data_IF_716344339671
#
_entry.id   IF_716344339671
#
_cell.length_a   1.000
_cell.length_b   1.000
_cell.length_c   1.000
_cell.angle_alpha   90.00
_cell.angle_beta   90.00
_cell.angle_gamma   90.00
#
_symmetry.space_group_name_H-M   'P 1'
#
loop_
_entity.id
_entity.type
_entity.pdbx_description
1 polymer ?
#
# COMPACT_ATOMS: atom_id res chain seq x y z
N UNK A 1 -22.50 -10.73 -14.31
CA UNK A 1 -22.38 -10.94 -15.51
C UNK A 1 -21.49 -11.83 -15.83
N UNK A 2 -22.05 -13.09 -16.96
CA UNK A 2 -20.93 -13.98 -17.19
C UNK A 2 -20.17 -13.05 -18.86
N UNK A 3 -19.38 -13.83 -18.59
CA UNK A 3 -18.39 -12.43 -19.46
C UNK A 3 -18.99 -13.60 -20.98
N UNK A 4 -19.01 -12.83 -21.84
CA UNK A 4 -19.42 -12.97 -23.34
C UNK A 4 -18.16 -13.83 -23.81
N UNK A 5 -19.30 -15.07 -24.76
CA UNK A 5 -18.02 -16.22 -25.10
C UNK A 5 -17.00 -15.83 -25.91
N UNK A 6 -16.96 -14.01 -26.49
CA UNK A 6 -15.91 -13.53 -27.24
C UNK A 6 -14.74 -13.02 -26.10
N UNK A 7 -15.13 -12.88 -24.89
CA UNK A 7 -14.61 -12.36 -24.43
C UNK A 7 -13.80 -13.18 -23.20
N UNK A 8 -14.07 -14.60 -23.34
CA UNK A 8 -13.68 -16.22 -22.57
C UNK A 8 -13.06 -16.26 -23.44
N UNK A 9 -13.11 -16.03 -25.08
CA UNK A 9 -12.38 -16.72 -26.05
C UNK A 9 -10.54 -15.94 -25.95
N UNK A 10 -11.02 -14.91 -25.82
CA UNK A 10 -9.63 -13.75 -25.91
C UNK A 10 -9.27 -13.60 -24.51
N UNK A 11 -10.28 -14.16 -23.41
CA UNK A 11 -9.16 -14.52 -21.98
C UNK A 11 -8.50 -15.53 -22.17
N UNK A 12 -8.76 -16.52 -22.94
CA UNK A 12 -8.26 -17.93 -22.83
C UNK A 12 -6.69 -17.93 -23.57
N UNK A 13 -6.90 -16.61 -25.15
CA UNK A 13 -6.00 -16.50 -25.83
C UNK A 13 -5.24 -15.69 -25.31
N UNK A 14 -5.30 -14.93 -24.43
CA UNK A 14 -4.44 -14.06 -23.74
C UNK A 14 -4.30 -14.53 -22.70
N UNK A 15 -4.24 -15.44 -21.31
CA UNK A 15 -4.28 -16.10 -21.04
C UNK A 15 -3.42 -17.91 -21.46
N UNK A 16 -3.59 -17.83 -22.30
CA UNK A 16 -2.44 -18.99 -23.09
C UNK A 16 -1.27 -18.24 -23.26
N UNK A 17 -1.21 -17.03 -23.67
CA UNK A 17 -0.04 -15.97 -23.33
C UNK A 17 0.57 -16.03 -22.51
N UNK A 18 -0.07 -15.31 -21.45
CA UNK A 18 0.33 -15.25 -19.84
C UNK A 18 1.07 -16.65 -19.42
N UNK A 19 2.43 -16.69 -18.76
CA UNK A 19 1.94 -18.10 -18.20
C UNK A 19 1.48 -18.37 -17.24
N UNK A 20 0.70 -19.62 -17.80
CA UNK A 20 -0.26 -20.50 -17.26
C UNK A 20 -0.42 -20.50 -15.40
N UNK A 21 0.47 -19.77 -14.87
CA UNK A 21 0.66 -19.89 -13.79
C UNK A 21 0.72 -18.58 -12.83
N UNK A 22 -0.59 -18.07 -12.52
CA UNK A 22 -0.91 -17.27 -11.53
C UNK A 22 -0.24 -17.17 -10.29
N UNK A 23 0.27 -18.48 -9.67
CA UNK A 23 1.62 -18.60 -8.69
C UNK A 23 2.60 -17.92 -9.36
N UNK A 24 3.33 -16.81 -8.81
CA UNK A 24 4.75 -16.68 -8.60
C UNK A 24 5.30 -15.48 -10.07
N UNK A 25 4.67 -15.51 -11.08
CA UNK A 25 5.93 -14.77 -12.22
C UNK A 25 5.27 -12.89 -12.23
N UNK A 26 4.05 -12.44 -12.10
CA UNK A 26 4.04 -11.38 -12.17
C UNK A 26 4.43 -10.28 -10.83
N UNK A 27 5.20 -9.15 -11.37
CA UNK A 27 5.48 -8.50 -10.76
C UNK A 27 4.42 -7.20 -10.56
N UNK A 28 4.40 -6.00 -9.49
CA UNK A 28 3.89 -5.02 -9.40
C UNK A 28 3.68 -4.40 -10.77
N UNK A 29 5.22 -4.27 -11.40
CA UNK A 29 5.28 -3.57 -12.88
C UNK A 29 4.72 -4.26 -13.75
N UNK A 30 4.25 -5.37 -13.89
CA UNK A 30 3.97 -6.79 -15.15
C UNK A 30 2.34 -6.18 -14.56
N UNK A 31 2.23 -6.55 -13.89
CA UNK A 31 0.08 -5.94 -13.81
C UNK A 31 0.20 -4.53 -13.92
N UNK A 32 0.76 -3.53 -13.50
CA UNK A 32 0.62 -2.13 -13.46
C UNK A 32 0.44 -1.87 -15.45
N UNK A 33 1.53 -2.42 -16.06
CA UNK A 33 1.92 -2.35 -17.02
C UNK A 33 1.31 -2.92 -18.34
N UNK A 34 0.09 -4.06 -17.82
CA UNK A 34 -0.87 -4.36 -18.18
C UNK A 34 -2.46 -3.91 -17.90
N UNK A 35 -2.61 -3.04 -16.81
CA UNK A 35 -3.87 -2.75 -16.79
C UNK A 35 -4.25 -1.49 -17.54
N UNK A 36 -2.49 -0.84 -17.75
CA UNK A 36 -2.89 0.48 -18.23
C UNK A 36 -2.88 0.21 -19.83
N UNK A 37 -2.06 -0.81 -20.24
CA UNK A 37 -2.22 -1.47 -21.64
C UNK A 37 -3.53 -1.59 -22.07
N UNK A 38 -4.18 -2.62 -21.60
CA UNK A 38 -5.93 -2.58 -21.65
C UNK A 38 -6.61 -1.78 -21.33
N UNK A 39 -6.61 -0.69 -20.58
CA UNK A 39 -7.04 0.64 -20.56
C UNK A 39 -7.53 1.03 -21.87
N UNK A 40 -5.70 1.36 -22.32
CA UNK A 40 -5.47 2.37 -23.22
C UNK A 40 -5.95 1.62 -24.71
N UNK A 41 -6.69 0.53 -24.92
CA UNK A 41 -7.02 0.33 -25.48
C UNK A 41 -8.67 -0.19 -25.82
N UNK A 42 -8.92 0.70 -24.83
CA UNK A 42 -10.77 0.61 -24.76
C UNK A 42 -11.05 -0.96 -24.46
N UNK A 43 -10.28 -2.23 -23.81
CA UNK A 43 -10.44 -3.66 -23.74
C UNK A 43 -10.92 -3.28 -22.26
N UNK A 44 -12.04 -2.91 -21.89
CA UNK A 44 -12.55 -3.18 -20.49
C UNK A 44 -13.24 -4.19 -20.43
N UNK A 45 -13.26 -4.88 -20.61
CA UNK A 45 -14.37 -6.28 -20.50
C UNK A 45 -13.18 -7.43 -20.18
N UNK A 46 -11.99 -7.29 -20.93
CA UNK A 46 -10.83 -8.13 -20.77
C UNK A 46 -10.83 -7.89 -19.00
N UNK A 47 -10.40 -6.90 -18.75
CA UNK A 47 -9.44 -5.92 -17.80
C UNK A 47 -10.11 -6.42 -16.58
N UNK A 48 -11.82 -5.95 -16.83
CA UNK A 48 -12.43 -6.05 -15.91
C UNK A 48 -12.19 -7.82 -15.20
N UNK A 49 -12.55 -9.10 -16.38
CA UNK A 49 -12.71 -10.20 -15.91
C UNK A 49 -11.41 -10.75 -15.76
N UNK A 50 -9.98 -10.05 -15.94
CA UNK A 50 -8.53 -10.19 -15.52
C UNK A 50 -8.77 -10.19 -14.20
N UNK A 51 -9.02 -8.81 -13.76
CA UNK A 51 -9.00 -8.10 -12.48
C UNK A 51 -10.30 -9.51 -11.49
N UNK A 52 -11.21 -9.65 -11.78
CA UNK A 52 -12.41 -10.30 -10.99
C UNK A 52 -11.52 -11.91 -10.97
N UNK A 53 -11.43 -12.75 -11.32
CA UNK A 53 -10.09 -13.68 -11.71
C UNK A 53 -9.15 -13.91 -11.03
N UNK A 54 -8.66 -12.51 -10.99
CA UNK A 54 -7.63 -12.27 -9.71
C UNK A 54 -8.12 -12.12 -8.35
N UNK A 55 -9.23 -11.90 -8.21
CA UNK A 55 -9.99 -11.15 -6.83
C UNK A 55 -10.54 -12.50 -6.17
N UNK A 56 -11.05 -13.26 -7.50
CA UNK A 56 -11.19 -15.16 -6.68
C UNK A 56 -10.06 -16.24 -7.04
N UNK A 57 -9.44 -15.42 -7.17
CA UNK A 57 -7.93 -16.51 -7.11
C UNK A 57 -7.14 -16.21 -5.89
N UNK A 58 -7.62 -14.80 -5.30
CA UNK A 58 -6.74 -14.25 -4.54
C UNK A 58 -5.37 -13.88 -4.82
N UNK A 59 -4.94 -13.71 -5.89
CA UNK A 59 -3.72 -13.63 -6.63
C UNK A 59 -3.04 -12.41 -6.51
N UNK A 60 -2.12 -12.52 -6.40
CA UNK A 60 -0.88 -11.28 -5.57
C UNK A 60 0.06 -11.42 -6.96
N UNK A 61 0.69 -10.30 -6.85
CA UNK A 61 2.03 -9.90 -7.20
C UNK A 61 3.36 -10.72 -6.54
N UNK A 62 4.56 -10.72 -7.10
CA UNK A 62 5.55 -11.35 -6.33
C UNK A 62 6.05 -10.19 -5.04
N UNK A 63 5.55 -9.24 -5.44
CA UNK A 63 5.79 -7.74 -3.90
C UNK A 63 4.37 -8.09 -3.01
N UNK A 64 3.68 -9.30 -3.65
CA UNK A 64 2.49 -9.45 -2.28
C UNK A 64 1.25 -8.48 -2.59
N UNK A 65 1.19 -7.64 -3.44
CA UNK A 65 0.22 -6.90 -4.25
C UNK A 65 -0.63 -7.44 -4.45
N UNK A 66 -2.21 -7.64 -4.46
CA UNK A 66 -3.57 -8.06 -4.85
C UNK A 66 -3.64 -7.68 -5.93
N UNK A 67 -3.27 -8.91 -7.06
CA UNK A 67 -3.01 -8.69 -8.55
C UNK A 67 -4.28 -7.53 -9.18
N UNK A 68 -5.16 -7.97 -8.59
CA UNK A 68 -6.42 -6.81 -9.08
C UNK A 68 -6.27 -5.37 -8.80
N UNK A 69 -5.79 -5.31 -7.83
CA UNK A 69 -5.27 -4.19 -6.95
C UNK A 69 -4.20 -3.74 -7.70
N UNK A 70 -3.36 -4.14 -8.75
CA UNK A 70 -2.17 -3.94 -9.28
C UNK A 70 -2.08 -3.30 -10.52
N UNK A 71 -3.31 -4.55 -10.81
CA UNK A 71 -4.24 -4.20 -12.51
C UNK A 71 -5.45 -2.75 -12.19
N UNK A 72 -5.67 -2.66 -11.35
CA UNK A 72 -6.37 -1.73 -11.38
C UNK A 72 -5.72 0.05 -11.19
N UNK A 73 -4.62 0.00 -10.64
CA UNK A 73 -3.83 1.39 -10.47
C UNK A 73 -3.11 1.21 -11.72
N UNK A 74 -2.58 0.19 -12.80
CA UNK A 74 -2.37 0.92 -14.19
C UNK A 74 -3.39 1.14 -15.13
N UNK A 75 -4.65 0.58 -14.79
CA UNK A 75 -5.78 1.08 -15.64
C UNK A 75 -5.97 2.40 -15.62
N UNK A 76 -6.08 2.88 -14.00
CA UNK A 76 -6.54 4.24 -14.07
C UNK A 76 -4.86 5.49 -14.09
N UNK A 77 -4.04 4.93 -14.13
CA UNK A 77 -2.49 5.43 -13.96
C UNK A 77 -2.50 6.84 -14.96
N UNK A 78 -3.00 6.52 -16.78
CA UNK A 78 -3.27 8.19 -16.98
C UNK A 78 -4.06 9.29 -16.30
N UNK A 79 -5.37 8.83 -16.10
CA UNK A 79 -6.06 9.95 -15.87
C UNK A 79 -5.94 10.41 -14.68
N UNK A 80 -5.42 9.48 -13.66
CA UNK A 80 -5.33 10.22 -12.23
C UNK A 80 -4.00 11.35 -12.66
N UNK A 81 -2.74 10.68 -13.51
CA UNK A 81 -1.32 11.45 -13.55
C UNK A 81 -1.85 13.00 -14.25
N UNK A 82 -2.71 13.10 -15.03
CA UNK A 82 -3.49 14.30 -15.45
C UNK A 82 -4.46 14.72 -14.23
N UNK A 83 -5.30 14.04 -13.54
CA UNK A 83 -5.92 14.68 -13.14
C UNK A 83 -5.49 15.27 -11.63
N UNK A 84 -4.24 14.50 -11.42
CA UNK A 84 -3.46 15.03 -9.80
C UNK A 84 -2.57 16.30 -10.11
N UNK A 85 -2.17 16.43 -11.77
CA UNK A 85 -1.59 17.60 -11.72
C UNK A 85 -2.36 18.95 -12.08
N UNK A 86 -3.67 18.89 -12.69
CA UNK A 86 -4.92 19.92 -12.45
C UNK A 86 -4.94 20.28 -10.78
N UNK A 87 -5.35 19.31 -10.20
CA UNK A 87 -5.62 19.42 -8.50
C UNK A 87 -4.23 20.04 -7.89
N UNK A 88 -2.87 19.49 -8.16
CA UNK A 88 -2.15 20.06 -7.37
C UNK A 88 -1.72 21.86 -8.02
N UNK A 89 -2.47 21.91 -9.30
CA UNK A 89 -2.79 23.62 -9.56
C UNK A 89 -3.41 24.26 -9.10
N UNK A 90 -4.51 23.94 -8.16
CA UNK A 90 -5.78 23.97 -7.90
C UNK A 90 -6.71 23.85 -9.11
N UNK A 91 -6.88 23.13 -10.17
CA UNK A 91 -7.39 23.56 -11.29
C UNK A 91 -8.89 22.33 -11.35
N UNK A 92 -9.70 22.70 -10.49
CA UNK A 92 -10.64 21.66 -10.10
C UNK A 92 -11.33 21.23 -11.28
N UNK A 93 -11.75 22.09 -12.29
CA UNK A 93 -12.42 21.62 -13.26
C UNK A 93 -11.81 20.92 -14.49
N UNK A 94 -10.94 21.36 -14.41
CA UNK A 94 -9.67 20.87 -15.94
C UNK A 94 -9.50 18.72 -14.20
N UNK A 95 -9.38 19.44 -13.20
CA UNK A 95 -9.26 17.34 -12.30
C UNK A 95 -10.42 16.68 -12.58
N UNK A 96 -11.84 17.33 -12.31
CA UNK A 96 -13.13 16.24 -12.73
C UNK A 96 -13.18 16.45 -14.22
N UNK A 97 -13.12 17.25 -15.10
CA UNK A 97 -13.20 16.33 -16.33
C UNK A 97 -12.12 15.36 -16.70
N UNK A 98 -11.15 15.38 -16.30
CA UNK A 98 -10.36 13.84 -16.26
C UNK A 98 -10.81 12.82 -16.13
N UNK A 99 -11.55 12.97 -14.79
CA UNK A 99 -12.29 11.50 -14.29
C UNK A 99 -13.71 11.34 -15.36
N UNK A 100 -14.20 12.40 -15.49
CA UNK A 100 -15.63 12.34 -16.25
C UNK A 100 -15.17 11.46 -17.48
N UNK A 101 -14.35 12.06 -18.14
CA UNK A 101 -13.96 10.78 -19.37
C UNK A 101 -13.99 9.40 -19.21
N UNK A 102 -13.15 9.09 -17.99
CA UNK A 102 -13.23 7.84 -17.61
C UNK A 102 -14.29 7.08 -16.32
N UNK A 103 -15.19 8.09 -16.48
CA UNK A 103 -16.47 7.74 -16.01
C UNK A 103 -17.23 7.35 -17.49
N UNK A 104 -17.45 8.37 -17.97
CA UNK A 104 -18.23 8.15 -19.48
C UNK A 104 -17.95 6.81 -20.11
N UNK A 105 -16.64 6.22 -20.44
CA UNK A 105 -16.66 5.02 -20.29
C UNK A 105 -17.49 3.55 -20.25
N UNK A 106 -18.05 3.86 -18.92
CA UNK A 106 -19.12 3.27 -18.00
C UNK A 106 -20.54 3.70 -18.07
N UNK A 107 -21.28 2.72 -18.00
CA UNK A 107 -22.98 3.16 -17.68
C UNK A 107 -23.08 2.71 -16.27
N UNK A 108 -23.72 3.65 -15.23
CA UNK A 108 -24.05 3.68 -13.80
C UNK A 108 -25.20 2.26 -13.60
N UNK A 109 -25.93 1.86 -14.89
CA UNK A 109 -27.08 1.46 -14.21
C UNK A 109 -26.46 -0.73 -14.66
N UNK A 110 -25.03 -0.31 -15.22
CA UNK A 110 -24.43 -2.03 -14.43
C UNK A 110 -22.67 -1.75 -15.16
N UNK A 111 -22.37 -1.37 -13.78
CA UNK A 111 -21.15 -0.95 -13.44
C UNK A 111 -20.50 -2.24 -12.82
N UNK A 112 -20.02 -3.56 -13.37
CA UNK A 112 -19.84 -4.60 -12.81
C UNK A 112 -18.44 -3.52 -11.51
N UNK A 113 -17.52 -4.69 -11.07
CA UNK A 113 -17.41 -3.98 -9.32
C UNK A 113 -15.95 -4.18 -9.79
N UNK A 114 -15.19 -4.56 -11.24
CA UNK A 114 -13.82 -4.24 -11.10
C UNK A 114 -13.91 -2.50 -11.55
N UNK A 115 -14.77 -2.52 -12.80
CA UNK A 115 -14.43 -1.25 -13.36
C UNK A 115 -15.08 0.04 -11.83
N UNK A 116 -15.61 -0.09 -11.36
CA UNK A 116 -16.53 0.80 -10.02
C UNK A 116 -15.46 0.19 -9.09
N UNK A 117 -14.49 -0.53 -9.14
CA UNK A 117 -12.97 -0.09 -8.02
C UNK A 117 -12.11 0.60 -9.03
N UNK A 118 -12.02 1.04 -10.10
CA UNK A 118 -10.98 1.32 -11.06
C UNK A 118 -10.86 3.39 -10.31
N UNK A 119 -12.58 3.22 -10.88
CA UNK A 119 -13.36 4.74 -11.28
C UNK A 119 -12.86 5.16 -9.33
N UNK A 120 -14.01 4.40 -8.41
CA UNK A 120 -13.78 5.05 -6.83
C UNK A 120 -12.63 5.26 -6.38
N UNK A 121 -11.09 4.18 -6.89
CA UNK A 121 -9.75 4.58 -6.67
C UNK A 121 -9.04 5.37 -7.00
N UNK A 122 -9.81 6.14 -8.48
CA UNK A 122 -9.67 7.08 -8.98
C UNK A 122 -10.09 8.24 -8.42
N UNK A 123 -11.58 8.34 -8.16
CA UNK A 123 -11.91 9.80 -6.86
C UNK A 123 -10.87 9.60 -5.85
N UNK A 124 -11.01 8.62 -5.26
CA UNK A 124 -9.90 8.75 -3.78
C UNK A 124 -8.20 9.31 -4.25
N UNK A 125 -7.71 9.13 -4.91
CA UNK A 125 -5.99 9.20 -5.62
C UNK A 125 -6.84 10.83 -5.82
N UNK A 126 -7.22 11.13 -6.46
CA UNK A 126 -7.52 13.16 -6.94
C UNK A 126 -7.92 13.60 -5.77
N UNK A 127 -8.65 13.10 -4.88
CA UNK A 127 -9.01 13.53 -3.87
C UNK A 127 -8.09 13.85 -2.53
N UNK A 128 -7.23 12.90 -2.78
CA UNK A 128 -5.76 12.83 -2.00
C UNK A 128 -4.92 13.90 -2.41
N UNK A 129 -4.79 14.32 -3.56
CA UNK A 129 -3.83 15.28 -4.37
C UNK A 129 -4.39 16.50 -4.01
N UNK A 130 -5.88 17.03 -3.92
CA UNK A 130 -6.39 18.31 -3.49
C UNK A 130 -5.53 18.40 -1.39
N UNK A 131 -5.57 17.63 -1.24
CA UNK A 131 -5.07 17.34 -0.13
C UNK A 131 -3.46 18.74 0.29
N UNK A 132 -3.14 19.67 1.37
CA UNK A 132 -1.97 20.34 1.35
C UNK A 132 -1.42 19.64 2.58
N UNK A 133 -0.19 19.55 2.18
CA UNK A 133 1.01 18.87 3.56
C UNK A 133 0.64 18.96 4.83
N UNK A 134 0.24 20.67 5.09
CA UNK A 134 0.07 21.71 6.15
C UNK A 134 -1.57 21.65 6.68
N UNK A 135 -2.62 21.15 5.66
CA UNK A 135 -3.78 21.37 6.35
C UNK A 135 -4.13 20.10 6.19
N UNK A 136 -4.52 19.91 8.18
CA UNK A 136 -5.20 18.75 8.62
C UNK A 136 -7.11 18.87 7.93
N UNK A 137 -7.18 20.11 7.24
CA UNK A 137 -8.85 19.97 7.16
C UNK A 137 -9.26 19.29 5.60
N UNK A 138 -9.45 18.28 5.34
CA UNK A 138 -10.47 18.13 3.86
C UNK A 138 -10.79 18.97 3.23
N UNK A 139 -10.33 19.39 2.05
CA UNK A 139 -11.09 20.53 1.10
C UNK A 139 -12.36 20.10 0.82
N UNK A 140 -13.26 21.19 0.26
CA UNK A 140 -13.84 20.87 -0.17
C UNK A 140 -14.42 20.40 -1.48
N UNK A 141 -13.40 20.41 -2.09
CA UNK A 141 -12.81 19.61 -3.58
C UNK A 141 -12.33 17.75 -3.24
N UNK A 142 -11.62 17.28 -2.36
CA UNK A 142 -11.09 16.35 -1.39
C UNK A 142 -12.82 15.69 -1.30
N UNK A 143 -13.49 16.68 -0.31
CA UNK A 143 -15.13 16.07 0.04
C UNK A 143 -15.87 15.90 -1.23
N UNK A 144 -16.20 16.51 -2.59
CA UNK A 144 -16.41 15.98 -3.99
C UNK A 144 -16.35 14.58 -3.95
N UNK A 145 -14.97 14.46 -4.39
CA UNK A 145 -14.53 12.98 -5.03
C UNK A 145 -14.37 12.31 -3.72
N UNK A 146 -14.42 12.44 -2.57
CA UNK A 146 -14.76 11.32 -1.57
C UNK A 146 -16.01 10.71 -1.68
N UNK A 147 -17.10 11.65 -1.73
CA UNK A 147 -18.57 11.81 -1.88
C UNK A 147 -19.05 10.67 -3.00
N UNK A 148 -18.45 11.42 -4.64
CA UNK A 148 -18.37 10.44 -5.84
C UNK A 148 -17.97 8.85 -5.69
N UNK A 149 -16.66 8.58 -4.86
CA UNK A 149 -16.15 7.36 -4.81
C UNK A 149 -17.46 6.72 -3.88
N UNK A 150 -17.63 6.92 -3.01
CA UNK A 150 -18.63 6.62 -2.54
C UNK A 150 -20.29 5.63 -3.06
N UNK A 151 -20.79 6.95 -3.67
CA UNK A 151 -21.75 6.37 -4.63
C UNK A 151 -21.59 5.86 -5.78
N UNK A 152 -20.23 5.65 -6.70
CA UNK A 152 -19.93 4.53 -7.25
C UNK A 152 -19.80 3.06 -6.31
N UNK A 153 -19.08 2.97 -5.11
CA UNK A 153 -19.41 2.03 -4.30
C UNK A 153 -20.85 1.63 -4.22
N UNK A 154 -21.90 2.37 -3.56
CA UNK A 154 -23.03 1.81 -3.52
C UNK A 154 -23.54 0.96 -4.44
N UNK A 155 -22.92 1.40 -5.87
CA UNK A 155 -23.64 0.44 -7.24
C UNK A 155 -23.01 -0.99 -6.60
N UNK A 156 -22.01 -1.33 -6.47
CA UNK A 156 -21.78 -2.72 -6.47
C UNK A 156 -21.14 -3.01 -5.14
N UNK A 157 -21.17 -2.14 -3.94
CA UNK A 157 -20.16 -2.82 -2.93
C UNK A 157 -21.15 -3.80 -1.57
N UNK A 158 -22.02 -3.97 -2.06
CA UNK A 158 -23.08 -5.01 -1.26
C UNK A 158 -23.03 -6.23 -1.97
N UNK A 159 -22.22 -6.78 -2.78
CA UNK A 159 -22.17 -7.49 -3.54
C UNK A 159 -21.30 -8.42 -3.00
N UNK A 160 -21.22 -10.33 -3.00
CA UNK A 160 -20.14 -11.04 -2.05
C UNK A 160 -19.45 -10.64 -1.24
N UNK A 161 -19.68 -11.10 0.14
CA UNK A 161 -19.10 -10.79 1.34
C UNK A 161 -17.65 -11.06 1.19
N UNK A 162 -17.37 -12.07 0.17
CA UNK A 162 -15.90 -12.25 0.80
C UNK A 162 -14.68 -11.53 -0.84
N UNK A 163 -15.17 -10.66 -1.53
CA UNK A 163 -14.37 -10.09 -2.49
C UNK A 163 -13.71 -9.47 -1.79
N UNK A 164 -12.45 -10.13 -2.03
CA UNK A 164 -11.10 -8.75 -1.67
C UNK A 164 -11.15 -7.39 -2.20
N UNK A 165 -11.36 -7.21 -3.63
CA UNK A 165 -11.43 -5.62 -3.96
C UNK A 165 -12.73 -4.62 -3.66
N UNK A 166 -13.82 -5.31 -3.19
CA UNK A 166 -14.67 -4.78 -2.71
C UNK A 166 -14.05 -4.62 -1.26
N UNK A 167 -13.29 -5.10 -0.21
CA UNK A 167 -13.21 -5.14 1.06
C UNK A 167 -11.60 -3.95 1.14
N UNK A 168 -11.27 -4.38 0.23
CA UNK A 168 -9.80 -3.42 -0.52
C UNK A 168 -10.54 -1.80 -0.57
N UNK A 169 -12.01 -1.55 -1.87
CA UNK A 169 -11.79 -0.17 -1.48
C UNK A 169 -12.87 -0.03 -0.15
N UNK A 170 -13.22 -0.58 0.44
CA UNK A 170 -13.88 -0.36 1.55
C UNK A 170 -13.30 -0.12 2.71
N UNK A 171 -11.91 -0.10 2.64
CA UNK A 171 -10.86 0.29 3.55
C UNK A 171 -10.30 1.49 3.24
N UNK A 172 -9.96 1.74 1.44
CA UNK A 172 -9.84 2.82 0.96
C UNK A 172 -10.58 3.79 1.26
N UNK A 173 -11.99 3.49 1.36
CA UNK A 173 -12.75 4.74 1.55
C UNK A 173 -13.16 5.15 3.39
N UNK A 174 -13.09 4.16 3.84
CA UNK A 174 -12.22 4.81 5.70
C UNK A 174 -11.11 5.52 5.91
N UNK A 175 -10.49 4.93 4.81
CA UNK A 175 -8.88 5.76 5.28
C UNK A 175 -8.80 7.15 4.62
N UNK A 176 -10.06 7.61 3.60
CA UNK A 176 -10.12 8.59 2.89
C UNK A 176 -11.01 9.70 4.38
N UNK A 177 -11.26 9.18 5.77
CA UNK A 177 -12.22 9.49 6.41
C UNK A 177 -11.83 9.36 7.82
N UNK A 178 -10.70 10.13 8.34
CA UNK A 178 -9.91 9.69 9.50
C UNK A 178 -11.07 10.04 10.85
N UNK A 179 -11.79 10.62 10.48
CA UNK A 179 -12.57 10.95 11.57
C UNK A 179 -13.57 10.12 12.04
N UNK A 180 -13.62 8.76 10.45
CA UNK A 180 -14.72 7.58 10.86
C UNK A 180 -14.24 6.24 11.90
N UNK A 181 -13.89 5.97 13.34
CA UNK A 181 -13.00 5.05 14.28
C UNK A 181 -14.08 4.19 13.80
N UNK A 182 -15.52 4.13 14.04
CA UNK A 182 -16.64 2.86 14.09
C UNK A 182 -16.17 1.23 13.40
N UNK A 183 -16.37 2.75 12.00
CA UNK A 183 -16.09 1.05 10.99
C UNK A 183 -14.67 0.65 10.62
N UNK A 184 -13.93 1.20 10.82
CA UNK A 184 -12.44 0.76 10.93
C UNK A 184 -12.04 -0.70 11.47
N UNK A 185 -12.33 -1.37 12.10
CA UNK A 185 -11.91 -2.80 12.77
C UNK A 185 -12.87 -4.10 12.21
N UNK A 186 -14.03 -3.70 11.59
CA UNK A 186 -14.68 -4.57 10.77
C UNK A 186 -14.32 -4.70 9.24
N UNK A 187 -14.47 -3.28 8.30
CA UNK A 187 -13.61 -3.24 7.09
C UNK A 187 -12.15 -4.33 6.98
N UNK A 188 -11.57 -3.60 8.12
CA UNK A 188 -10.32 -4.47 8.07
C UNK A 188 -10.60 -6.01 8.42
N UNK A 189 -11.11 -6.37 9.63
CA UNK A 189 -11.56 -7.41 9.40
C UNK A 189 -11.77 -8.47 8.37
N UNK A 190 -12.76 -7.84 7.68
CA UNK A 190 -13.30 -8.18 6.45
C UNK A 190 -12.47 -8.47 5.55
N UNK A 191 -11.00 -7.19 5.21
CA UNK A 191 -10.23 -7.73 4.36
C UNK A 191 -8.86 -9.01 4.40
N UNK A 192 -8.94 -8.70 5.90
CA UNK A 192 -7.87 -9.89 6.39
C UNK A 192 -8.30 -11.03 5.66
N UNK A 193 -9.74 -11.39 6.56
CA UNK A 193 -10.46 -12.56 5.59
C UNK A 193 -10.67 -13.05 4.69
N UNK A 194 -10.70 -11.87 3.81
CA UNK A 194 -10.76 -12.29 2.90
C UNK A 194 -9.59 -12.63 1.71
N UNK A 195 -8.19 -12.29 2.36
CA UNK A 195 -7.19 -12.87 2.01
C UNK A 195 -5.85 -13.20 2.81
N UNK A 196 -6.05 -14.05 3.80
CA UNK A 196 -5.27 -13.98 5.25
C UNK A 196 -4.15 -14.19 5.43
N UNK A 197 -3.16 -14.71 4.24
CA UNK A 197 -2.45 -15.04 4.27
C UNK A 197 -1.40 -13.67 3.68
N UNK A 198 -1.76 -12.78 3.10
CA UNK A 198 -0.97 -11.45 2.96
C UNK A 198 -0.89 -10.63 4.01
N UNK A 199 0.77 -10.19 4.48
CA UNK A 199 0.64 -9.70 5.27
C UNK A 199 0.58 -7.46 5.47
N UNK A 200 0.04 -7.84 3.76
CA UNK A 200 0.35 -5.66 3.50
C UNK A 200 -1.45 -5.14 4.39
N UNK A 201 -2.24 -6.69 4.33
CA UNK A 201 -3.80 -5.76 5.19
C UNK A 201 -2.76 -5.38 6.85
N UNK A 202 -2.52 -6.20 7.37
CA UNK A 202 -2.17 -6.04 8.48
C UNK A 202 -1.38 -4.81 8.82
N UNK A 203 0.09 -4.37 7.74
CA UNK A 203 0.62 -3.69 7.71
C UNK A 203 -0.45 -2.26 7.42
N UNK A 204 -1.78 -2.33 6.02
CA UNK A 204 -2.19 -1.35 6.17
C UNK A 204 -3.44 -0.65 7.49
N UNK A 205 -3.44 -1.60 7.40
CA UNK A 205 -4.30 -1.37 9.13
C UNK A 205 -3.32 -0.74 10.43
N UNK A 206 -2.23 -1.05 10.68
CA UNK A 206 -1.06 -0.52 11.69
C UNK A 206 -1.31 0.99 11.00
N UNK A 207 -0.57 1.13 9.82
CA UNK A 207 -1.28 2.76 9.31
C UNK A 207 -2.19 3.59 9.63
N UNK A 208 -3.17 2.83 9.14
CA UNK A 208 -4.54 3.93 9.45
C UNK A 208 -4.70 3.95 10.91
N UNK A 209 -4.60 2.86 11.90
CA UNK A 209 -4.64 3.18 13.56
C UNK A 209 -3.73 4.04 13.52
N UNK A 210 -2.31 4.59 13.19
CA UNK A 210 -2.17 5.77 13.48
C UNK A 210 -2.33 6.81 13.22
N UNK A 211 -2.93 6.82 12.12
CA UNK A 211 -3.73 8.28 11.73
C UNK A 211 -4.81 8.71 12.08
N UNK A 212 -5.14 7.98 13.52
CA UNK A 212 -6.78 8.09 14.18
C UNK A 212 -6.43 7.64 15.50
N UNK A 213 -5.04 8.06 15.85
CA UNK A 213 -4.27 8.17 17.65
C UNK A 213 -4.84 7.09 18.34
N UNK A 214 -5.37 5.98 17.37
CA UNK A 214 -5.54 4.13 18.15
C UNK A 214 -4.53 3.52 18.21
N UNK A 215 -3.87 2.90 19.65
CA UNK A 215 -2.48 2.29 19.66
C UNK A 215 -2.77 0.93 18.91
N UNK A 216 -1.63 0.30 18.54
CA UNK A 216 -1.19 -0.47 17.61
C UNK A 216 -1.10 -1.76 18.57
N UNK A 217 -0.48 -1.68 19.78
CA UNK A 217 -0.30 -2.83 20.75
C UNK A 217 -1.74 -3.59 20.42
N UNK A 218 -2.87 -3.07 21.41
CA UNK A 218 -3.94 -3.21 21.67
C UNK A 218 -4.74 -4.17 20.46
N UNK A 219 -4.86 -3.35 19.43
CA UNK A 219 -5.37 -4.41 17.97
C UNK A 219 -4.38 -5.85 17.89
N UNK A 220 -3.47 -5.91 17.89
CA UNK A 220 -2.58 -6.87 17.89
C UNK A 220 -2.25 -7.81 18.95
N UNK A 221 -2.77 -7.45 20.51
CA UNK A 221 -3.45 -8.29 20.90
C UNK A 221 -4.44 -9.20 20.74
N UNK A 222 -5.06 -8.24 20.56
CA UNK A 222 -6.71 -9.12 20.00
C UNK A 222 -6.44 -10.13 18.63
N UNK A 223 -5.67 -9.75 17.76
CA UNK A 223 -5.04 -10.12 16.60
C UNK A 223 -4.31 -11.47 16.94
N UNK A 224 -4.19 -12.24 17.98
CA UNK A 224 -3.15 -12.83 18.33
C UNK A 224 -3.14 -14.35 18.37
N UNK A 225 -4.32 -14.62 18.72
CA UNK A 225 -4.83 -15.96 19.01
C UNK A 225 -4.93 -16.54 17.37
N UNK A 226 -5.16 -15.70 16.77
CA UNK A 226 -5.27 -16.49 14.83
C UNK A 226 -3.79 -15.84 14.23
N UNK A 227 -3.41 -15.01 14.55
CA UNK A 227 -1.88 -14.46 13.70
C UNK A 227 -0.42 -14.63 14.64
N UNK A 228 -0.60 -15.43 15.86
CA UNK A 228 0.64 -15.21 17.01
C UNK A 228 1.26 -13.60 16.59
N UNK A 229 2.82 -14.00 16.85
CA UNK A 229 3.69 -12.63 16.60
C UNK A 229 3.23 -11.88 15.16
N UNK A 230 2.79 -12.44 14.62
CA UNK A 230 2.69 -11.75 13.04
C UNK A 230 1.53 -10.77 12.76
N UNK A 231 0.47 -10.87 13.78
CA UNK A 231 -0.32 -9.40 13.91
C UNK A 231 0.73 -8.03 14.50
N UNK A 232 1.22 -8.60 15.75
CA UNK A 232 2.18 -7.34 16.10
C UNK A 232 3.53 -7.02 15.43
N UNK A 233 4.10 -8.24 14.04
CA UNK A 233 4.73 -7.16 13.35
C UNK A 233 4.61 -6.66 12.57
N UNK A 234 3.19 -7.34 11.65
CA UNK A 234 2.62 -6.80 10.33
C UNK A 234 1.96 -5.34 10.81
N UNK A 235 1.23 -5.25 11.52
CA UNK A 235 0.68 -3.70 12.39
C UNK A 235 1.81 -2.77 12.62
N UNK A 236 2.99 -3.38 13.63
CA UNK A 236 4.24 -2.25 14.02
C UNK A 236 4.77 -1.88 12.34
N UNK A 237 5.18 -2.77 11.77
CA UNK A 237 5.94 -2.01 10.51
C UNK A 237 5.24 -1.45 9.67
N UNK A 238 3.71 -1.54 9.63
CA UNK A 238 2.38 -0.25 9.24
C UNK A 238 2.62 0.88 10.23
N UNK A 239 2.42 0.72 11.12
CA UNK A 239 2.45 1.92 12.21
C UNK A 239 3.86 2.72 11.82
N UNK A 240 5.04 2.24 12.34
CA UNK A 240 6.37 2.76 12.13
C UNK A 240 6.24 3.18 10.59
N UNK A 241 5.82 2.56 9.72
CA UNK A 241 5.94 3.60 8.22
C UNK A 241 5.16 4.71 8.42
N UNK A 242 4.42 4.68 9.19
CA UNK A 242 3.15 5.81 9.05
C UNK A 242 4.25 6.94 9.96
N UNK A 243 4.58 6.67 11.41
CA UNK A 243 4.83 7.21 12.45
C UNK A 243 6.07 6.73 13.11
N UNK A 244 7.22 7.49 13.06
CA UNK A 244 8.32 6.76 13.57
C UNK A 244 8.05 6.84 15.37
N UNK A 245 7.59 7.66 15.78
CA UNK A 245 7.16 7.99 17.11
C UNK A 245 6.39 7.42 17.42
N UNK A 246 6.18 6.15 17.20
CA UNK A 246 4.83 4.59 17.39
C UNK A 246 6.16 3.90 18.06
N UNK A 247 7.63 3.88 17.96
CA UNK A 247 8.47 2.95 18.56
C UNK A 247 8.79 3.71 19.77
N UNK A 248 7.71 4.67 20.65
CA UNK A 248 7.78 4.96 22.08
C UNK A 248 7.07 3.95 22.64
N UNK A 249 6.22 3.04 21.90
CA UNK A 249 4.83 1.93 22.43
C UNK A 249 5.19 0.60 22.09
N UNK A 250 6.45 0.73 21.45
CA UNK A 250 6.98 -0.97 20.66
C UNK A 250 7.88 -1.62 21.81
N UNK A 251 7.04 -3.28 21.99
CA UNK A 251 8.38 -3.53 22.97
C UNK A 251 9.42 -4.19 21.85
N UNK A 252 10.31 -4.10 21.89
CA UNK A 252 11.98 -4.32 20.91
C UNK A 252 11.69 -5.70 21.27
N UNK A 253 11.91 -6.86 22.56
CA UNK A 253 11.92 -7.99 22.54
C UNK A 253 11.06 -8.51 21.62
N UNK A 254 10.31 -8.15 21.61
CA UNK A 254 8.69 -9.36 21.49
C UNK A 254 9.21 -8.77 19.74
N UNK A 255 9.05 -7.19 19.73
CA UNK A 255 9.56 -7.11 17.87
C UNK A 255 10.80 -8.07 17.17
N UNK A 256 11.97 -8.07 17.57
CA UNK A 256 12.81 -8.79 17.53
C UNK A 256 12.71 -10.59 17.27
N UNK A 257 12.24 -11.09 18.47
CA UNK A 257 11.42 -12.39 18.14
C UNK A 257 10.95 -12.68 17.16
N UNK A 258 9.57 -11.61 16.97
CA UNK A 258 8.24 -11.81 16.02
C UNK A 258 9.28 -11.83 14.89
N UNK A 259 10.43 -11.12 14.29
CA UNK A 259 10.98 -10.60 12.71
C UNK A 259 11.79 -11.76 12.49
N UNK A 260 12.56 -12.94 13.64
CA UNK A 260 13.46 -13.58 13.63
C UNK A 260 12.31 -14.97 12.98
N UNK A 261 11.27 -15.00 13.88
CA UNK A 261 10.44 -15.72 13.65
C UNK A 261 9.66 -15.81 11.93
N UNK A 262 8.89 -14.57 11.62
CA UNK A 262 9.00 -14.43 10.41
C UNK A 262 9.77 -14.69 8.97
N UNK A 263 10.65 -14.59 9.46
CA UNK A 263 12.47 -14.73 8.71
C UNK A 263 12.69 -16.23 8.71
N UNK A 264 12.17 -17.08 9.73
CA UNK A 264 12.08 -18.47 10.18
C UNK A 264 11.84 -19.04 8.48
N UNK A 265 11.00 -18.94 7.95
CA UNK A 265 9.91 -19.29 7.45
C UNK A 265 10.50 -19.26 5.84
N UNK A 266 9.78 -19.81 4.65
CA UNK A 266 9.97 -18.94 3.09
C UNK A 266 9.97 -17.96 3.11
N UNK A 267 10.74 -16.54 3.50
CA UNK A 267 10.55 -15.63 3.18
C UNK A 267 11.02 -14.77 1.84
N UNK A 268 10.42 -13.86 1.19
CA UNK A 268 10.58 -13.45 0.12
C UNK A 268 11.68 -12.01 0.21
N UNK A 269 12.29 -11.75 -0.52
CA UNK A 269 13.25 -10.56 -0.64
C UNK A 269 12.41 -9.43 -0.04
N UNK A 270 11.34 -8.86 -0.73
CA UNK A 270 9.84 -7.94 0.02
C UNK A 270 10.29 -7.99 1.12
N UNK A 271 9.57 -9.32 1.79
CA UNK A 271 9.74 -9.36 3.63
C UNK A 271 10.94 -9.07 3.90
N UNK A 272 12.20 -9.64 3.49
CA UNK A 272 13.67 -9.46 4.29
C UNK A 272 13.93 -7.73 4.26
N UNK A 273 13.65 -7.37 2.71
CA UNK A 273 13.85 -5.22 2.58
C UNK A 273 13.09 -4.86 4.06
N UNK A 274 11.77 -5.44 4.39
CA UNK A 274 11.08 -4.40 4.71
C UNK A 274 10.72 -4.53 6.55
N UNK A 275 11.13 -5.34 6.45
CA UNK A 275 11.61 -6.19 7.96
C UNK A 275 12.79 -5.58 8.61
N UNK A 276 13.73 -5.14 7.38
CA UNK A 276 15.47 -4.60 7.79
C UNK A 276 14.90 -2.95 7.96
N UNK A 277 14.16 -3.05 7.12
CA UNK A 277 14.09 -1.26 6.75
C UNK A 277 13.73 -0.58 8.06
N UNK A 278 12.07 -1.21 8.59
CA UNK A 278 11.27 -1.24 9.76
C UNK A 278 12.14 -1.24 11.15
N UNK A 279 13.24 -2.31 11.11
CA UNK A 279 14.03 -1.97 12.14
C UNK A 279 15.27 -1.13 12.50
N UNK A 280 15.85 -0.62 11.22
CA UNK A 280 16.56 0.48 11.11
C UNK A 280 15.76 1.79 11.11
N UNK A 281 14.49 2.27 10.55
CA UNK A 281 13.55 3.31 11.02
C UNK A 281 13.62 3.02 12.82
N UNK A 282 13.00 1.79 13.38
CA UNK A 282 12.89 1.78 15.16
C UNK A 282 14.61 2.37 15.56
N UNK A 283 15.31 1.25 15.10
CA UNK A 283 16.74 1.96 16.00
C UNK A 283 17.17 3.33 15.90
N UNK A 284 17.05 4.12 14.85
CA UNK A 284 17.30 5.50 14.14
C UNK A 284 16.27 6.59 15.17
N UNK A 285 15.33 5.83 15.55
CA UNK A 285 14.24 6.66 16.03
C UNK A 285 14.32 6.42 18.15
N UNK A 286 14.65 5.63 18.37
CA UNK A 286 15.28 5.09 19.88
C UNK A 286 16.13 6.32 20.17
N UNK A 287 16.71 6.69 21.54
CA UNK A 287 17.42 7.21 22.21
C UNK A 287 18.67 6.80 22.23
N UNK A 288 19.69 8.02 21.40
CA UNK A 288 21.04 7.03 21.42
C UNK A 288 22.18 6.38 22.28
N UNK A 289 22.20 5.71 22.02
CA UNK A 289 23.11 4.16 23.01
C UNK A 289 22.52 3.93 24.55
N UNK A 290 20.73 3.80 23.64
CA UNK A 290 20.28 2.74 24.09
C UNK A 290 20.31 1.45 24.14
N UNK A 291 19.97 0.59 25.18
CA UNK A 291 19.84 -0.96 24.96
C UNK A 291 19.02 -1.20 23.90
N UNK A 292 17.90 -0.58 23.74
CA UNK A 292 16.96 -0.75 22.56
C UNK A 292 17.14 -0.45 20.93
N UNK A 293 17.81 0.92 20.99
CA UNK A 293 18.43 1.31 19.36
C UNK A 293 19.72 -0.12 19.61
N UNK A 294 20.58 -0.23 20.31
CA UNK A 294 21.74 -1.30 19.71
C UNK A 294 20.95 -2.70 19.35
N UNK A 295 19.87 -3.14 20.21
CA UNK A 295 18.91 -4.35 19.93
C UNK A 295 18.49 -4.47 18.68
N UNK A 296 17.72 -3.10 18.17
CA UNK A 296 16.77 -3.28 16.85
C UNK A 296 17.78 -2.66 15.92
N UNK A 297 19.31 -1.88 15.90
CA UNK A 297 19.98 -2.36 14.94
C UNK A 297 21.22 -3.44 14.34
N UNK A 298 21.49 -4.20 15.47
CA UNK A 298 21.77 -5.60 15.39
C UNK A 298 20.35 -6.32 15.05
N UNK A 299 19.58 -6.40 15.10
CA UNK A 299 18.60 -6.84 14.48
C UNK A 299 18.55 -6.21 13.02
N UNK A 300 18.77 -5.37 12.05
CA UNK A 300 18.32 -4.80 11.04
C UNK A 300 19.40 -5.45 10.37
N UNK A 301 20.65 -5.36 11.23
CA UNK A 301 22.35 -5.79 10.59
C UNK A 301 21.96 -7.44 10.19
N UNK A 302 21.42 -8.49 10.91
CA UNK A 302 21.53 -9.35 11.22
C UNK A 302 20.16 -10.04 9.77
N UNK A 303 19.17 -9.21 9.54
CA UNK A 303 18.19 -9.63 8.64
C UNK A 303 19.10 -8.94 7.31
N UNK A 304 19.83 -7.99 7.12
CA UNK A 304 20.25 -7.75 5.74
C UNK A 304 21.76 -8.60 5.56
N UNK A 305 22.45 -9.36 6.63
CA UNK A 305 23.69 -9.92 6.24
C UNK A 305 22.99 -11.31 5.60
N UNK A 306 21.80 -11.86 6.70
CA UNK A 306 21.47 -13.48 6.16
C UNK A 306 20.51 -13.69 5.34
N UNK A 307 19.72 -12.45 5.12
CA UNK A 307 18.45 -12.87 3.99
C UNK A 307 17.70 -11.68 3.43
N UNK A 308 18.89 -10.56 2.75
CA UNK A 308 18.98 -9.63 1.75
C UNK A 308 19.99 -10.14 0.80
N UNK A 309 19.26 -10.76 -0.34
CA UNK A 309 20.07 -10.81 -1.43
C UNK A 309 20.03 -10.09 -2.82
N UNK A 310 18.94 -9.18 -2.94
CA UNK A 310 18.34 -8.20 -3.22
C UNK A 310 18.46 -6.95 -2.88
N UNK A 311 18.50 -5.70 -2.61
CA UNK A 311 17.78 -4.76 -2.41
C UNK A 311 17.01 -4.17 -2.56
N UNK A 312 15.73 -3.62 -2.54
CA UNK A 312 14.72 -2.84 -2.90
C UNK A 312 14.47 -1.45 -2.80
N UNK A 313 14.86 -0.36 -3.34
CA UNK A 313 14.83 0.87 -3.02
C UNK A 313 13.89 1.41 -2.41
N UNK A 314 12.80 0.90 -2.97
CA UNK A 314 11.37 1.90 -3.12
C UNK A 314 10.88 1.14 -1.72
N UNK A 315 11.47 -0.15 -0.89
CA UNK A 315 10.46 -0.24 0.10
C UNK A 315 11.51 0.34 1.48
N UNK A 316 12.42 0.53 1.02
CA UNK A 316 13.51 1.34 2.22
C UNK A 316 12.98 2.70 2.10
N UNK A 317 12.59 3.40 0.99
CA UNK A 317 12.11 4.98 0.91
C UNK A 317 11.12 4.70 1.56
N UNK A 318 10.31 4.17 1.12
CA UNK A 318 8.07 3.84 1.52
C UNK A 318 8.28 3.43 2.75
N UNK A 319 9.29 2.49 4.10
CA UNK A 319 9.80 3.30 4.96
C UNK A 319 10.23 4.36 5.89
N UNK A 320 11.80 4.66 5.83
CA UNK A 320 12.17 5.08 6.20
C UNK A 320 12.17 6.72 6.12
N UNK A 321 11.51 6.99 4.48
CA UNK A 321 11.48 8.26 4.02
C UNK A 321 12.29 8.83 3.40
N UNK A 322 11.49 10.11 2.94
CA UNK A 322 13.01 11.25 2.94
C UNK A 322 12.96 11.98 4.01
N UNK A 323 14.42 12.05 4.45
CA UNK A 323 14.47 12.79 5.54
C UNK A 323 13.99 14.06 5.38
N UNK A 324 12.95 14.80 5.46
CA UNK A 324 12.75 16.72 5.75
C UNK A 324 13.73 17.14 7.48
N UNK A 325 14.62 17.03 7.05
CA UNK A 325 14.77 17.82 8.82
C UNK A 325 13.72 18.63 9.09
N UNK A 326 12.55 18.63 9.69
CA UNK A 326 11.22 19.49 10.46
C UNK A 326 12.47 20.60 11.53
N UNK A 327 13.32 21.50 10.72
CA UNK A 327 13.74 22.48 11.73
C UNK A 327 13.91 23.42 10.54
N UNK A 328 13.03 24.84 10.25
CA UNK A 328 14.08 25.98 10.14
C UNK A 328 14.92 26.72 11.05
N UNK A 329 15.87 27.59 10.79
CA UNK A 329 16.92 27.63 11.88
C UNK A 329 17.24 26.46 12.89
N UNK A 330 18.53 25.96 12.49
CA UNK A 330 19.73 26.15 13.54
C UNK A 330 21.02 25.95 12.30
N UNK A 331 21.93 26.87 12.58
CA UNK A 331 23.17 26.88 12.21
C UNK A 331 23.91 25.43 12.63
N UNK A 332 24.38 24.91 11.64
CA UNK A 332 24.91 23.44 11.59
C UNK A 332 26.33 23.88 12.00
N UNK A 333 26.75 22.92 13.21
CA UNK A 333 28.06 23.27 13.95
C UNK A 333 28.49 21.60 12.87
N UNK A 334 29.97 21.72 12.32
CA UNK A 334 30.22 20.80 11.47
C UNK A 334 30.55 19.42 12.47
N UNK A 335 30.16 18.29 11.63
CA UNK A 335 30.42 17.14 13.10
C UNK A 335 31.98 16.64 12.85
N UNK A 336 32.35 16.25 14.18
CA UNK A 336 33.87 15.54 14.05
C UNK A 336 33.85 13.95 13.87
N UNK A 337 34.53 13.56 12.47
CA UNK A 337 34.90 12.23 11.64
C UNK A 337 34.04 10.96 12.45
N UNK A 338 32.82 10.86 12.10
CA UNK A 338 32.64 9.39 12.76
C UNK A 338 32.95 8.56 11.41
N UNK A 339 33.81 7.34 11.92
CA UNK A 339 34.53 6.50 11.17
C UNK A 339 32.73 5.16 11.01
N UNK A 340 32.39 4.85 10.21
CA UNK A 340 30.73 4.00 10.38
C UNK A 340 30.62 3.45 9.00
N UNK A 341 29.98 1.90 9.01
CA UNK A 341 29.70 1.61 7.61
C UNK A 341 28.97 2.36 6.72
N UNK A 342 28.06 3.15 7.19
CA UNK A 342 26.92 4.06 6.91
C UNK A 342 27.55 5.07 5.85
N UNK A 343 28.70 5.69 6.21
CA UNK A 343 29.79 6.65 5.34
C UNK A 343 30.19 5.97 4.11
N UNK A 344 30.24 4.27 3.91
CA UNK A 344 30.93 3.88 2.90
C UNK A 344 30.03 4.00 1.84
N UNK A 345 29.22 3.23 2.32
CA UNK A 345 28.04 3.17 1.43
C UNK A 345 27.45 4.62 0.74
N UNK A 346 27.71 5.91 1.30
CA UNK A 346 27.25 6.95 1.16
C UNK A 346 28.35 7.48 -0.01
N UNK A 347 29.79 7.65 0.18
CA UNK A 347 30.99 7.87 -0.39
C UNK A 347 30.70 6.92 -1.66
N UNK A 348 30.57 5.61 -1.73
CA UNK A 348 30.50 4.53 -3.16
C UNK A 348 29.83 5.26 -4.25
N UNK A 349 28.81 5.55 -3.38
CA UNK A 349 27.80 5.97 -4.38
C UNK A 349 27.96 7.84 -5.15
N UNK A 350 28.85 8.63 -4.64
CA UNK A 350 29.14 9.85 -4.96
C UNK A 350 30.22 9.30 -5.80
N UNK A 351 30.97 8.83 -5.44
CA UNK A 351 32.51 8.38 -6.00
C UNK A 351 32.16 8.13 -7.57
N UNK A 352 30.96 7.62 -7.95
CA UNK A 352 30.82 6.72 -9.37
C UNK A 352 30.17 7.74 -10.41
N UNK A 353 30.14 9.33 -10.03
CA UNK A 353 29.38 10.38 -11.36
C UNK A 353 30.65 10.73 -12.00
#
# INVERSE_FOLDING_TARGET
MHPSAKAKSRLRNITSSLPRNINDTWSDRDAFDTGRKLARQDDWDLLSALMMDADEGRNATREGTPLCEALAKGARADAIMVAQSAARRGECDDAAACLQQLEDVYSEDNLDPACGFVLAMAHLDTARAFATPTDDAVSPESKKHFKRAEEIFQCFGNQKDSSLLIALLRCALIDARPNHCKDLAPAYDALIAADPQNPRHLRHYGRSLVTRGIAPEDIAADMADLYDLQAYIWIYVGALAQDAMIVSSLNVQKFVIGVRKVLSGRTSQVTANRLAAACAKAARTMPENSRAQTVLSECAEWVSDNHIRQVQPDIWHGIIGTEQPKHPNTAVPTPPAQKGVLARLAQAWLSNR
#
